data_IF_936126746088
#
_entry.id   IF_936126746088
#
_cell.length_a   1.000
_cell.length_b   1.000
_cell.length_c   1.000
_cell.angle_alpha   90.00
_cell.angle_beta   90.00
_cell.angle_gamma   90.00
#
_symmetry.space_group_name_H-M   'P 1'
#
loop_
_entity.id
_entity.type
_entity.pdbx_description
1 polymer ?
#
# COMPACT_ATOMS: atom_id res chain seq x y z
N UNK A 1 -3.16 24.74 17.73
CA UNK A 1 -1.54 24.50 17.80
C UNK A 1 -1.32 23.97 16.35
N UNK A 2 -0.10 24.65 15.93
CA UNK A 2 -0.21 24.41 14.91
C UNK A 2 1.41 23.64 14.61
N UNK A 3 1.76 22.67 13.54
CA UNK A 3 2.92 21.70 13.71
C UNK A 3 3.79 21.78 12.54
N UNK A 4 4.90 22.22 12.17
CA UNK A 4 5.36 21.92 10.30
C UNK A 4 6.29 21.05 10.56
N UNK A 5 6.25 19.82 10.41
CA UNK A 5 7.15 18.94 9.94
C UNK A 5 8.24 18.44 11.73
N UNK A 6 7.76 18.58 12.36
CA UNK A 6 8.31 18.78 14.11
C UNK A 6 8.39 17.28 14.69
N UNK A 7 8.47 16.15 13.93
CA UNK A 7 9.45 15.14 14.15
C UNK A 7 10.35 14.96 13.41
N UNK A 8 10.64 15.55 12.53
CA UNK A 8 11.96 15.09 10.79
C UNK A 8 12.87 15.04 11.30
N UNK A 9 13.38 15.52 12.50
CA UNK A 9 14.63 15.74 12.80
C UNK A 9 14.85 14.92 13.72
N UNK A 10 14.12 13.68 14.44
CA UNK A 10 14.04 12.45 15.39
C UNK A 10 14.35 11.34 14.53
N UNK A 11 15.15 10.96 15.43
CA UNK A 11 15.53 9.03 14.88
C UNK A 11 14.14 8.11 15.42
N UNK A 12 14.20 7.30 14.59
CA UNK A 12 12.91 6.34 14.49
C UNK A 12 12.47 5.93 15.77
N UNK A 13 13.50 5.66 17.01
CA UNK A 13 12.57 5.39 18.45
C UNK A 13 11.81 6.64 19.08
N UNK A 14 12.83 7.50 18.66
CA UNK A 14 12.04 8.98 19.27
C UNK A 14 11.04 9.80 18.83
N UNK A 15 10.94 9.65 17.52
CA UNK A 15 9.66 9.87 16.93
C UNK A 15 8.78 8.91 17.07
N UNK A 16 8.85 7.88 17.34
CA UNK A 16 7.66 7.04 17.47
C UNK A 16 7.07 7.13 18.75
N UNK A 17 7.97 7.26 19.78
CA UNK A 17 7.42 7.99 21.17
C UNK A 17 6.93 8.99 21.50
N UNK A 18 7.44 10.12 20.69
CA UNK A 18 6.68 11.25 20.74
C UNK A 18 5.49 11.64 20.04
N UNK A 19 5.81 10.94 18.85
CA UNK A 19 4.30 10.40 18.04
C UNK A 19 3.07 10.46 19.20
N UNK A 20 3.16 9.54 19.89
CA UNK A 20 2.16 8.63 21.36
C UNK A 20 1.96 10.14 22.16
N UNK A 21 3.04 10.48 22.34
CA UNK A 21 2.80 11.53 23.37
C UNK A 21 2.16 12.80 22.67
N UNK A 22 2.27 13.40 21.75
CA UNK A 22 2.02 14.35 21.41
C UNK A 22 0.37 14.18 21.24
N UNK A 23 0.25 13.12 20.69
CA UNK A 23 -1.70 12.22 20.62
C UNK A 23 -2.26 12.86 21.94
N UNK A 24 -1.25 11.98 22.55
CA UNK A 24 -2.26 12.33 24.19
C UNK A 24 -2.11 13.45 24.78
N UNK A 25 -0.97 14.28 24.48
CA UNK A 25 -1.38 15.73 24.66
C UNK A 25 -2.34 16.43 24.12
N UNK A 26 -2.77 16.06 22.80
CA UNK A 26 -3.95 16.52 22.21
C UNK A 26 -5.23 16.27 22.90
N UNK A 27 -5.50 15.44 22.71
CA UNK A 27 -6.50 14.36 23.54
C UNK A 27 -6.76 14.89 24.65
N UNK A 28 -5.60 15.46 25.75
CA UNK A 28 -5.48 16.07 26.91
C UNK A 28 -6.34 17.17 27.01
N UNK A 29 -5.64 17.91 25.60
CA UNK A 29 -6.01 19.83 25.81
C UNK A 29 -7.34 20.17 25.27
N UNK A 30 -7.57 19.17 24.28
CA UNK A 30 -8.66 19.46 23.56
C UNK A 30 -8.84 20.66 22.46
N UNK A 31 -7.57 20.81 21.98
CA UNK A 31 -7.26 21.89 21.11
C UNK A 31 -7.58 21.24 19.47
N UNK A 32 -7.99 22.33 18.90
CA UNK A 32 -7.39 21.52 17.17
C UNK A 32 -6.10 21.92 17.03
N UNK A 33 -6.04 20.50 16.52
CA UNK A 33 -4.70 20.68 16.15
C UNK A 33 -4.04 20.55 14.41
N UNK A 34 -3.32 21.58 13.92
CA UNK A 34 -2.88 21.13 12.49
C UNK A 34 -1.44 20.61 12.26
N UNK A 35 -1.10 19.30 12.29
CA UNK A 35 0.11 18.81 11.54
C UNK A 35 0.11 18.84 10.04
N UNK A 36 1.42 19.50 9.74
CA UNK A 36 2.26 19.04 8.69
C UNK A 36 3.57 18.39 8.58
N UNK A 37 3.22 17.07 7.65
CA UNK A 37 4.43 16.27 7.43
C UNK A 37 4.65 15.91 6.11
N UNK A 38 5.35 15.31 5.46
CA UNK A 38 5.67 14.66 4.47
C UNK A 38 5.59 12.72 4.74
N UNK A 39 5.95 12.52 5.69
CA UNK A 39 5.93 11.42 6.61
C UNK A 39 4.19 10.73 6.38
N UNK A 40 4.29 9.57 6.00
CA UNK A 40 2.61 9.01 5.35
C UNK A 40 2.14 8.35 6.68
N UNK A 41 3.47 7.40 7.74
CA UNK A 41 3.22 6.49 8.98
C UNK A 41 2.65 7.75 9.75
N UNK A 42 3.53 9.12 10.12
CA UNK A 42 3.23 9.96 10.43
C UNK A 42 1.47 10.46 10.44
N UNK A 43 1.25 10.59 9.21
CA UNK A 43 -0.33 11.47 8.64
C UNK A 43 -1.13 10.23 9.18
N UNK A 44 -0.85 8.86 8.88
CA UNK A 44 -2.14 7.77 9.18
C UNK A 44 -2.13 7.63 10.61
N UNK A 45 -0.86 7.55 11.63
CA UNK A 45 -0.94 7.58 12.79
C UNK A 45 -1.68 8.55 14.01
N UNK A 46 -1.24 9.73 13.46
CA UNK A 46 -1.51 10.85 14.46
C UNK A 46 -2.73 11.85 14.18
N UNK A 47 -3.43 11.56 12.69
CA UNK A 47 -4.75 12.41 12.33
C UNK A 47 -6.21 11.43 12.34
N UNK A 48 -7.00 12.75 13.09
CA UNK A 48 -7.96 11.97 12.82
C UNK A 48 -8.92 12.13 11.40
N UNK A 49 -8.23 13.44 10.52
CA UNK A 49 -8.07 13.41 9.35
C UNK A 49 -7.17 14.26 8.81
N UNK A 50 -6.68 13.25 7.09
CA UNK A 50 -5.81 14.08 6.58
C UNK A 50 -6.34 14.58 5.67
N UNK A 51 -5.65 15.60 5.25
CA UNK A 51 -5.90 16.39 3.37
C UNK A 51 -4.40 16.12 3.28
N UNK A 52 -4.54 15.51 1.87
CA UNK A 52 -3.48 15.37 0.91
C UNK A 52 -3.12 16.46 -0.16
N UNK A 53 -1.87 17.21 -0.67
CA UNK A 53 -1.89 18.23 -1.05
C UNK A 53 -0.88 17.61 -1.99
N UNK A 54 -1.57 18.26 -3.20
CA UNK A 54 -0.84 17.73 -4.86
C UNK A 54 -0.56 19.45 -5.66
N UNK A 55 0.37 20.13 -5.71
CA UNK A 55 0.49 21.51 -6.43
C UNK A 55 0.15 22.55 -5.63
N UNK A 56 0.09 22.28 -4.93
CA UNK A 56 -1.13 23.51 -3.65
C UNK A 56 -2.15 23.33 -3.56
N UNK A 57 -3.10 22.32 -4.36
CA UNK A 57 -4.45 21.80 -4.29
C UNK A 57 -4.67 20.86 -3.66
N UNK A 58 -6.11 20.49 -2.73
CA UNK A 58 -6.21 19.53 -1.53
C UNK A 58 -6.56 18.75 -2.60
N UNK A 59 -5.96 17.20 -2.84
CA UNK A 59 -6.46 16.51 -4.15
C UNK A 59 -7.61 15.60 -3.37
N UNK A 60 -7.71 15.15 -1.63
CA UNK A 60 -8.69 14.09 -1.30
C UNK A 60 -8.26 14.87 0.76
N UNK A 61 -9.69 15.09 1.04
CA UNK A 61 -9.70 14.53 2.63
C UNK A 61 -10.41 13.65 3.03
N UNK A 62 -10.08 13.30 4.11
CA UNK A 62 -10.70 11.75 4.53
C UNK A 62 -9.71 11.39 5.75
N UNK A 63 -10.64 10.38 6.54
CA UNK A 63 -9.84 9.82 7.55
C UNK A 63 -8.87 8.96 7.32
N UNK A 64 -8.27 8.81 7.99
CA UNK A 64 -7.03 7.60 7.49
C UNK A 64 -7.30 6.40 6.62
N UNK A 65 -8.63 5.82 7.09
CA UNK A 65 -8.51 4.44 6.54
C UNK A 65 -9.05 4.95 4.79
N UNK A 66 -10.14 6.05 5.01
CA UNK A 66 -10.53 6.19 3.88
C UNK A 66 -9.46 6.75 2.86
N UNK A 67 -8.62 7.65 3.47
CA UNK A 67 -7.80 7.70 2.64
C UNK A 67 -6.36 6.70 1.96
N UNK A 68 -6.38 6.12 2.86
CA UNK A 68 -5.48 4.64 2.81
C UNK A 68 -6.43 3.74 1.51
N UNK A 69 -7.80 3.01 1.83
CA UNK A 69 -8.52 2.09 1.41
C UNK A 69 -9.40 2.92 -0.12
N UNK A 70 -9.43 3.64 0.48
CA UNK A 70 -10.66 4.43 -0.99
C UNK A 70 -9.92 5.95 -1.50
N UNK A 71 -8.89 5.52 -1.96
CA UNK A 71 -8.13 6.94 -2.43
C UNK A 71 -8.87 7.54 -3.66
N UNK A 72 -8.93 8.47 -3.95
CA UNK A 72 -9.77 9.40 -4.74
C UNK A 72 -9.09 9.64 -6.51
N UNK A 73 -8.01 9.66 -6.16
CA UNK A 73 -7.12 9.85 -7.65
C UNK A 73 -5.37 9.11 -7.55
N UNK A 74 -5.10 8.92 -8.69
CA UNK A 74 -4.09 7.95 -8.55
C UNK A 74 -2.71 8.80 -7.73
N UNK A 75 -2.90 9.77 -7.65
CA UNK A 75 -1.82 10.75 -6.94
C UNK A 75 -1.86 10.34 -5.41
N UNK A 76 -3.34 10.13 -4.97
CA UNK A 76 -3.68 9.69 -3.47
C UNK A 76 -3.30 8.19 -3.28
N UNK A 77 -3.77 7.30 -4.29
CA UNK A 77 -3.23 5.90 -4.23
C UNK A 77 -1.80 5.67 -4.31
N UNK A 78 -1.22 6.26 -4.82
CA UNK A 78 0.41 6.06 -4.97
C UNK A 78 1.42 6.97 -3.70
N UNK A 79 0.45 8.14 -3.03
CA UNK A 79 1.00 8.98 -2.09
C UNK A 79 1.28 8.20 -0.50
N UNK A 80 -0.01 7.63 -0.57
CA UNK A 80 -0.65 6.71 0.54
C UNK A 80 -0.23 5.28 0.51
N UNK A 81 1.74 5.14 0.53
CA UNK A 81 1.80 3.46 0.36
C UNK A 81 1.74 2.73 -0.38
N UNK A 82 2.41 2.10 -0.72
CA UNK A 82 3.30 1.28 -1.90
C UNK A 82 1.53 0.41 -2.40
N UNK A 83 1.45 1.04 -3.71
CA UNK A 83 0.71 0.35 -4.65
C UNK A 83 1.19 -0.50 -5.87
N UNK A 84 0.11 -1.43 -6.68
CA UNK A 84 0.51 -1.86 -7.49
C UNK A 84 -0.30 -1.30 -8.55
N UNK A 85 0.16 -0.60 -9.61
CA UNK A 85 -0.39 0.02 -10.81
C UNK A 85 -0.67 -0.81 -12.01
N UNK A 86 -1.51 -1.27 -12.36
CA UNK A 86 -1.65 -2.37 -13.27
C UNK A 86 -2.27 -1.59 -14.73
N UNK A 87 -2.21 -1.72 -15.77
CA UNK A 87 -2.43 -0.81 -17.04
C UNK A 87 -2.06 -1.51 -18.35
N UNK A 88 -2.88 -0.63 -19.54
CA UNK A 88 -2.43 -1.59 -20.85
C UNK A 88 -2.82 -3.19 -20.76
N UNK A 89 -2.48 -3.84 -21.60
CA UNK A 89 -2.29 -5.54 -22.05
C UNK A 89 -2.50 -6.21 -20.70
N UNK A 90 -1.37 -5.62 -19.56
CA UNK A 90 -1.81 -6.64 -18.06
C UNK A 90 -2.99 -6.35 -17.41
N UNK A 91 -3.60 -5.07 -17.87
CA UNK A 91 -4.81 -4.95 -17.24
C UNK A 91 -5.77 -5.65 -17.65
N UNK A 92 -5.93 -5.38 -18.97
CA UNK A 92 -7.00 -6.65 -19.70
C UNK A 92 -6.68 -7.84 -19.94
N UNK A 93 -5.10 -8.62 -19.47
CA UNK A 93 -5.20 -10.13 -19.16
C UNK A 93 -5.74 -10.93 -18.28
N UNK A 94 -5.88 -9.75 -16.68
CA UNK A 94 -6.69 -9.96 -15.44
C UNK A 94 -7.49 -9.53 -15.41
N UNK A 95 -8.03 -8.30 -15.90
CA UNK A 95 -9.58 -8.11 -15.60
C UNK A 95 -10.50 -8.25 -16.43
N UNK A 96 -9.80 -8.62 -18.07
CA UNK A 96 -10.46 -8.54 -19.26
C UNK A 96 -11.19 -7.03 -20.08
N UNK A 97 -10.84 -6.32 -19.27
CA UNK A 97 -11.08 -4.65 -19.46
C UNK A 97 -9.59 -4.14 -19.46
N UNK A 98 -9.56 -3.22 -20.44
CA UNK A 98 -8.12 -2.33 -20.90
C UNK A 98 -8.21 -1.09 -19.67
N UNK A 99 -9.25 -1.05 -18.68
CA UNK A 99 -8.89 0.28 -17.78
C UNK A 99 -7.75 -0.51 -16.57
N UNK A 100 -7.23 0.92 -16.10
CA UNK A 100 -5.99 0.87 -15.37
C UNK A 100 -6.78 0.36 -13.99
N UNK A 101 -5.93 -0.32 -12.79
CA UNK A 101 -6.36 -0.39 -11.87
C UNK A 101 -5.43 -0.22 -10.81
N UNK A 102 -5.67 0.00 -9.70
CA UNK A 102 -4.88 -0.40 -8.55
C UNK A 102 -4.97 -1.34 -7.49
N UNK A 103 -4.17 -2.14 -6.97
CA UNK A 103 -4.51 -3.55 -6.12
C UNK A 103 -3.13 -3.18 -5.09
N UNK A 104 -3.35 -3.01 -3.43
CA UNK A 104 -2.64 -2.96 -2.38
C UNK A 104 -1.63 -4.28 -2.55
N UNK A 105 -0.21 -3.67 -2.26
CA UNK A 105 0.53 -5.37 -1.99
C UNK A 105 0.33 -6.15 -0.77
N UNK A 106 -0.65 -6.21 0.22
CA UNK A 106 -1.08 -6.90 1.58
C UNK A 106 -2.83 -7.32 1.16
N UNK A 107 -3.26 -6.88 -0.17
CA UNK A 107 -4.30 -7.50 -0.33
C UNK A 107 -3.90 -9.01 -1.64
N UNK A 108 -3.11 -8.75 -1.94
CA UNK A 108 -2.36 -9.76 -3.05
C UNK A 108 -1.75 -10.98 -2.11
N UNK A 109 -2.20 -12.34 -2.64
CA UNK A 109 -1.60 -13.88 -2.11
C UNK A 109 -0.80 -14.50 -2.82
N UNK A 110 0.24 -15.14 -2.52
CA UNK A 110 0.75 -15.55 -3.66
C UNK A 110 0.32 -17.47 -3.17
N UNK A 111 0.11 -17.88 -3.97
CA UNK A 111 -0.43 -19.62 -4.43
C UNK A 111 0.04 -20.51 -5.14
N UNK A 112 0.64 -21.62 -5.10
CA UNK A 112 1.03 -22.26 -5.66
C UNK A 112 0.53 -22.10 -7.44
N UNK A 113 1.34 -22.55 -8.33
CA UNK A 113 0.93 -22.47 -9.60
C UNK A 113 0.13 -23.51 -9.90
N UNK A 114 -0.98 -23.05 -10.68
CA UNK A 114 -2.34 -23.50 -10.92
C UNK A 114 -2.94 -23.84 -9.94
N UNK A 115 -3.28 -23.12 -9.13
CA UNK A 115 -4.31 -23.33 -7.76
C UNK A 115 -5.71 -22.97 -8.67
N UNK A 116 -6.96 -22.89 -7.86
CA UNK A 116 -7.65 -22.18 -8.18
C UNK A 116 -8.29 -20.89 -7.55
N UNK A 117 -8.62 -19.93 -9.01
CA UNK A 117 -9.34 -18.72 -8.40
C UNK A 117 -10.77 -18.37 -8.27
N UNK A 118 -11.22 -18.18 -7.15
CA UNK A 118 -12.48 -18.04 -6.99
C UNK A 118 -13.23 -17.21 -8.05
N UNK A 119 -14.73 -16.87 -7.77
CA UNK A 119 -15.14 -16.02 -9.03
C UNK A 119 -15.00 -14.58 -8.64
N UNK A 120 -14.84 -14.32 -7.38
CA UNK A 120 -15.08 -13.13 -7.00
C UNK A 120 -13.35 -12.67 -6.95
N UNK A 121 -12.23 -13.56 -7.54
CA UNK A 121 -10.85 -12.94 -7.03
C UNK A 121 -10.41 -12.58 -8.65
N UNK A 122 -9.49 -11.74 -9.03
CA UNK A 122 -8.47 -12.27 -9.83
C UNK A 122 -7.71 -12.37 -9.40
N UNK A 123 -6.83 -13.29 -10.93
CA UNK A 123 -5.04 -14.04 -10.11
C UNK A 123 -4.38 -13.88 -11.90
N UNK A 124 -3.11 -13.56 -11.76
CA UNK A 124 -2.40 -13.17 -12.41
C UNK A 124 -1.30 -14.50 -12.15
N UNK A 125 -0.25 -15.08 -12.81
CA UNK A 125 0.89 -16.54 -12.93
C UNK A 125 1.82 -15.20 -13.29
N UNK A 126 2.70 -15.20 -12.02
CA UNK A 126 4.10 -14.85 -12.70
C UNK A 126 5.46 -15.64 -12.31
N UNK A 127 6.45 -14.98 -11.83
CA UNK A 127 7.96 -15.36 -10.85
C UNK A 127 8.11 -14.76 -10.55
N UNK A 128 8.80 -15.17 -9.13
CA UNK A 128 9.44 -14.23 -8.18
C UNK A 128 10.47 -14.27 -8.74
N UNK A 129 10.77 -12.42 -8.75
CA UNK A 129 12.14 -12.23 -9.31
C UNK A 129 13.05 -11.58 -8.13
N UNK A 130 12.68 -11.16 -6.90
CA UNK A 130 13.36 -10.16 -5.90
C UNK A 130 12.35 -10.79 -4.43
N UNK A 131 12.98 -10.97 -3.62
CA UNK A 131 12.63 -11.48 -2.42
C UNK A 131 13.15 -10.38 -1.17
N UNK A 132 12.56 -9.88 -0.16
CA UNK A 132 13.00 -8.99 1.00
C UNK A 132 12.43 -9.07 1.91
N UNK A 133 12.94 -9.97 3.10
CA UNK A 133 12.79 -9.85 4.08
C UNK A 133 12.91 -8.60 4.90
N UNK A 134 11.50 -8.12 5.95
CA UNK A 134 11.50 -6.94 6.46
C UNK A 134 11.18 -7.43 7.83
N UNK A 135 11.48 -8.46 8.80
CA UNK A 135 10.93 -9.19 9.76
C UNK A 135 9.70 -9.68 9.70
N UNK A 136 8.69 -8.80 10.47
CA UNK A 136 7.40 -9.38 10.73
C UNK A 136 6.84 -9.62 9.00
N UNK A 137 7.06 -8.90 8.04
CA UNK A 137 6.68 -9.01 6.40
C UNK A 137 7.92 -9.69 5.73
N UNK A 138 7.48 -10.32 4.77
CA UNK A 138 8.54 -10.27 3.10
C UNK A 138 7.27 -9.65 2.13
N UNK A 139 8.57 -8.82 1.41
CA UNK A 139 8.00 -8.51 0.26
C UNK A 139 8.49 -9.08 -0.92
N UNK A 140 7.66 -9.38 -1.86
CA UNK A 140 8.01 -10.06 -3.06
C UNK A 140 8.16 -9.30 -4.29
N UNK A 141 8.89 -9.18 -5.17
CA UNK A 141 8.36 -8.39 -6.47
C UNK A 141 8.57 -9.56 -7.52
N UNK A 142 7.39 -10.07 -8.52
CA UNK A 142 6.72 -10.64 -9.10
C UNK A 142 6.48 -10.45 -10.14
N UNK A 143 7.74 -10.50 -11.53
CA UNK A 143 6.99 -10.60 -12.73
C UNK A 143 5.92 -11.25 -13.34
N UNK A 144 4.76 -10.99 -13.73
CA UNK A 144 4.07 -11.77 -14.48
C UNK A 144 3.96 -12.00 -15.90
N UNK A 145 3.84 -12.72 -16.37
CA UNK A 145 3.77 -13.55 -17.60
C UNK A 145 3.10 -12.80 -18.34
N UNK A 146 2.02 -11.47 -17.98
CA UNK A 146 1.47 -10.99 -18.99
C UNK A 146 2.37 -9.34 -19.36
N UNK A 147 3.28 -9.24 -18.65
CA UNK A 147 4.08 -7.98 -18.73
C UNK A 147 4.21 -7.35 -17.88
N UNK A 148 4.28 -7.09 -16.17
CA UNK A 148 4.08 -6.19 -15.40
C UNK A 148 4.53 -6.86 -13.89
N UNK A 149 5.50 -5.97 -13.14
CA UNK A 149 5.37 -6.59 -12.07
C UNK A 149 4.44 -6.08 -11.52
N UNK A 150 4.61 -7.16 -10.29
CA UNK A 150 3.55 -6.74 -9.32
C UNK A 150 4.21 -7.32 -7.82
N UNK A 151 4.26 -6.00 -6.73
CA UNK A 151 4.58 -6.29 -5.26
C UNK A 151 3.70 -6.86 -4.76
N UNK A 152 3.78 -7.82 -3.72
CA UNK A 152 3.59 -8.15 -2.68
C UNK A 152 3.84 -8.48 -1.61
N UNK A 153 2.95 -8.23 -0.50
CA UNK A 153 3.61 -8.02 1.26
C UNK A 153 2.72 -9.23 1.57
N UNK A 154 3.65 -10.03 2.26
CA UNK A 154 2.70 -11.29 3.29
C UNK A 154 3.76 -11.58 4.32
N UNK A 155 2.71 -11.47 5.61
CA UNK A 155 3.18 -11.50 6.78
C UNK A 155 3.76 -12.92 6.95
N UNK A 156 5.42 -12.96 7.88
CA UNK A 156 5.90 -14.08 8.20
C UNK A 156 5.28 -15.32 9.25
N UNK A 157 4.12 -15.88 9.09
CA UNK A 157 3.32 -16.48 10.02
C UNK A 157 4.28 -17.60 10.18
N UNK A 158 4.18 -18.05 9.40
CA UNK A 158 4.68 -19.82 9.29
C UNK A 158 6.21 -20.10 8.58
N UNK A 159 6.31 -18.99 7.85
CA UNK A 159 7.46 -19.63 6.70
C UNK A 159 8.94 -18.81 7.24
N UNK A 160 9.92 -19.56 7.76
CA UNK A 160 11.18 -19.21 8.19
C UNK A 160 11.92 -18.36 7.21
N UNK A 161 12.90 -17.39 7.60
CA UNK A 161 13.60 -16.60 6.73
C UNK A 161 14.05 -17.03 5.52
N UNK A 162 14.73 -18.87 5.75
CA UNK A 162 15.79 -19.19 4.52
C UNK A 162 14.59 -19.77 3.67
N UNK A 163 13.07 -20.19 3.74
CA UNK A 163 12.15 -20.40 2.95
C UNK A 163 11.71 -19.58 2.01
N UNK A 164 11.24 -18.26 2.84
CA UNK A 164 11.19 -16.94 2.05
C UNK A 164 12.82 -16.73 1.17
N UNK A 165 14.07 -16.25 1.51
CA UNK A 165 14.84 -15.97 0.19
C UNK A 165 15.11 -17.49 -0.90
N UNK A 166 14.91 -18.58 -0.41
CA UNK A 166 14.65 -19.76 -1.21
C UNK A 166 13.20 -19.56 -2.29
N UNK A 167 12.70 -18.38 -2.12
CA UNK A 167 11.48 -18.45 -3.37
C UNK A 167 11.80 -17.36 -4.40
N UNK A 168 13.04 -17.06 -4.66
CA UNK A 168 13.80 -16.75 -5.97
C UNK A 168 13.51 -17.47 -6.91
N UNK A 169 12.92 -16.91 -8.16
CA UNK A 169 12.72 -17.89 -9.06
C UNK A 169 11.68 -18.73 -8.90
N UNK A 170 10.87 -19.00 -8.18
CA UNK A 170 9.42 -19.53 -8.24
C UNK A 170 8.54 -19.19 -8.97
N UNK A 171 8.03 -20.22 -9.61
CA UNK A 171 6.50 -20.10 -10.60
C UNK A 171 5.72 -19.35 -9.24
N UNK A 172 4.66 -18.97 -9.41
CA UNK A 172 3.48 -18.44 -8.38
C UNK A 172 2.45 -17.61 -9.07
N UNK A 173 1.06 -18.15 -8.18
CA UNK A 173 -0.42 -17.16 -8.85
C UNK A 173 -0.46 -16.24 -7.55
N UNK A 174 -0.29 -15.25 -8.34
CA UNK A 174 -0.85 -14.22 -7.70
C UNK A 174 -2.92 -14.44 -7.44
N UNK A 175 -3.35 -14.21 -6.37
CA UNK A 175 -4.74 -14.20 -6.61
C UNK A 175 -4.82 -12.74 -5.38
N UNK A 176 -6.42 -11.98 -5.48
CA UNK A 176 -6.87 -11.11 -4.24
C UNK A 176 -8.07 -10.79 -4.72
N UNK A 177 -9.13 -10.96 -3.93
CA UNK A 177 -10.69 -9.90 -4.31
C UNK A 177 -11.10 -8.81 -5.49
N UNK A 178 -12.02 -9.33 -6.19
CA UNK A 178 -12.16 -7.80 -6.80
C UNK A 178 -12.08 -6.95 -6.58
N UNK A 179 -12.98 -6.86 -5.39
CA UNK A 179 -13.06 -5.58 -4.38
C UNK A 179 -12.39 -4.93 -3.96
N UNK A 180 -10.88 -5.59 -3.97
CA UNK A 180 -9.65 -4.36 -3.62
C UNK A 180 -8.97 -4.06 -4.88
N UNK A 181 -9.63 -4.35 -5.66
CA UNK A 181 -8.53 -3.59 -7.32
C UNK A 181 -9.69 -2.09 -7.01
N UNK A 182 -9.30 -0.98 -7.76
CA UNK A 182 -9.51 0.42 -7.24
C UNK A 182 -9.44 0.76 -9.07
N UNK A 183 -10.25 1.00 -9.73
CA UNK A 183 -10.20 1.39 -11.48
C UNK A 183 -9.54 2.81 -11.30
N UNK A 184 -8.89 3.85 -11.53
CA UNK A 184 -8.13 4.63 -12.16
C UNK A 184 -9.30 5.36 -12.79
N UNK A 185 -9.63 6.32 -12.85
CA UNK A 185 -10.02 7.31 -13.77
C UNK A 185 -8.48 8.38 -14.12
N UNK A 186 -8.25 8.37 -15.36
CA UNK A 186 -7.17 8.97 -15.23
C UNK A 186 -7.34 10.71 -15.01
N UNK A 187 -6.46 11.12 -14.17
CA UNK A 187 -6.64 12.70 -13.91
C UNK A 187 -6.40 13.56 -15.35
N UNK A 188 -6.90 14.29 -15.70
CA UNK A 188 -7.03 15.40 -16.44
C UNK A 188 -5.83 16.08 -16.13
#
# INVERSE_FOLDING_TARGET
LLLDEPLGALDLKLRQEMQVELKAIQQRVGITFIFVTHDQEEALTMSDRIAVFNHGRIEQVGTPAEIYESPATTFVAGFVGISNVVSGDAARAITGRPASFTVRPEKIHLREPGAPTAADEYSADGQIRDVVYLGMNTRYRVALDCGSDLTVVEQNLRTTSMDVLAARGRRVRLAWERAHSRTLAESE
#
